data_IF_451939827338
#
_entry.id   IF_451939827338
#
_cell.length_a   1.000
_cell.length_b   1.000
_cell.length_c   1.000
_cell.angle_alpha   90.00
_cell.angle_beta   90.00
_cell.angle_gamma   90.00
#
_symmetry.space_group_name_H-M   'P 1'
#
loop_
_entity.id
_entity.type
_entity.pdbx_description
1 polymer ?
#
# COMPACT_ATOMS: atom_id res chain seq x y z
N UNK A 1 -9.13 7.07 11.84
CA UNK A 1 -9.42 6.94 10.71
C UNK A 1 -8.98 7.65 9.97
N UNK A 2 -8.18 6.66 8.64
CA UNK A 2 -7.15 7.37 8.36
C UNK A 2 -8.05 7.43 6.67
N UNK A 3 -7.86 8.67 5.43
CA UNK A 3 -8.68 8.98 4.63
C UNK A 3 -7.38 8.90 3.67
N UNK A 4 -7.67 8.13 2.60
CA UNK A 4 -6.79 7.64 1.18
C UNK A 4 -7.75 8.20 0.16
N UNK A 5 -7.03 8.92 -0.49
CA UNK A 5 -7.42 9.06 -2.07
C UNK A 5 -7.06 8.22 -2.93
N UNK A 6 -8.12 7.73 -3.86
CA UNK A 6 -7.37 6.63 -4.45
C UNK A 6 -7.86 6.88 -6.23
N UNK A 7 -6.79 6.89 -7.01
CA UNK A 7 -6.94 7.69 -8.38
C UNK A 7 -6.66 6.08 -9.18
N UNK A 8 -6.93 6.67 -10.27
CA UNK A 8 -6.19 5.79 -11.84
C UNK A 8 -5.76 6.30 -12.41
N UNK A 9 -4.66 5.52 -13.25
CA UNK A 9 -3.34 5.72 -13.85
C UNK A 9 -3.13 4.85 -14.89
N UNK A 10 -4.01 4.35 -15.25
CA UNK A 10 -3.60 3.71 -16.69
C UNK A 10 -3.89 4.20 -17.71
N UNK A 11 -3.48 3.47 -18.92
CA UNK A 11 -3.18 3.79 -20.22
C UNK A 11 -4.41 4.36 -20.72
N UNK A 12 -4.81 5.83 -21.55
CA UNK A 12 -6.36 6.29 -21.98
C UNK A 12 -6.60 7.73 -21.11
N UNK A 13 -5.99 7.75 -20.13
CA UNK A 13 -6.59 8.70 -19.23
C UNK A 13 -5.09 9.90 -19.58
N UNK A 14 -5.60 10.82 -19.34
CA UNK A 14 -4.46 12.43 -19.83
C UNK A 14 -3.74 12.70 -18.54
N UNK A 15 -3.91 11.79 -17.11
CA UNK A 15 -3.30 12.04 -16.12
C UNK A 15 -4.05 10.73 -15.40
N UNK A 16 -3.25 10.98 -13.54
CA UNK A 16 -3.78 10.35 -12.58
C UNK A 16 -5.13 11.20 -12.16
N UNK A 17 -6.51 10.44 -12.73
CA UNK A 17 -7.43 10.63 -11.87
C UNK A 17 -8.34 10.16 -10.57
N UNK A 18 -9.24 11.13 -9.41
CA UNK A 18 -9.37 10.46 -7.87
C UNK A 18 -10.45 9.90 -8.82
N UNK A 19 -10.79 8.78 -8.45
CA UNK A 19 -11.54 7.50 -8.64
C UNK A 19 -12.90 7.64 -7.30
N UNK A 20 -12.18 7.93 -5.94
CA UNK A 20 -12.55 8.17 -4.90
C UNK A 20 -11.65 8.10 -3.77
N UNK A 21 -12.53 7.57 -2.39
CA UNK A 21 -11.71 7.93 -1.39
C UNK A 21 -11.91 6.36 -0.60
N UNK A 22 -11.07 5.87 0.11
CA UNK A 22 -11.13 4.62 0.94
C UNK A 22 -10.41 5.50 2.14
N UNK A 23 -11.57 4.69 2.96
CA UNK A 23 -11.54 5.19 4.67
C UNK A 23 -11.28 3.94 5.41
N UNK A 24 -10.24 4.39 6.01
CA UNK A 24 -9.68 3.30 6.92
C UNK A 24 -10.29 2.99 8.68
N UNK A 25 -11.34 2.67 8.78
CA UNK A 25 -11.68 2.32 10.41
C UNK A 25 -11.48 1.36 10.57
N UNK A 26 -10.49 1.85 11.53
CA UNK A 26 -9.63 0.90 12.56
C UNK A 26 -10.37 1.03 14.59
N UNK A 27 -10.37 -0.15 14.45
CA UNK A 27 -10.59 -0.66 16.04
C UNK A 27 -9.30 -1.47 16.48
N UNK A 28 -9.87 -1.79 17.90
CA UNK A 28 -8.48 -2.16 18.63
C UNK A 28 -8.36 -3.84 18.31
N UNK A 29 -9.17 -4.46 17.42
CA UNK A 29 -9.36 -5.31 17.21
C UNK A 29 -8.95 -6.08 15.50
N UNK A 30 -9.47 -4.80 14.88
CA UNK A 30 -9.63 -5.43 13.58
C UNK A 30 -9.57 -3.44 12.84
N UNK A 31 -9.08 -3.84 11.50
CA UNK A 31 -9.87 -2.42 10.37
C UNK A 31 -10.45 -2.68 9.36
N UNK A 32 -11.67 -2.18 8.69
CA UNK A 32 -12.39 -2.03 7.75
C UNK A 32 -11.89 -1.41 6.82
N UNK A 33 -12.13 -1.55 5.83
CA UNK A 33 -12.29 -0.78 4.40
C UNK A 33 -13.68 -0.07 4.34
N UNK A 34 -13.47 1.15 4.05
CA UNK A 34 -15.19 1.79 3.50
C UNK A 34 -14.34 3.01 2.02
N UNK A 35 -15.32 2.31 1.30
CA UNK A 35 -15.06 2.89 -0.38
C UNK A 35 -16.07 3.74 -0.85
N UNK A 36 -15.89 4.98 -1.17
CA UNK A 36 -16.85 6.00 -1.71
C UNK A 36 -16.42 6.82 -3.34
N UNK A 37 -17.07 6.56 -4.19
CA UNK A 37 -16.24 7.25 -5.26
C UNK A 37 -16.76 8.47 -5.04
N UNK A 38 -15.78 9.57 -5.90
CA UNK A 38 -15.91 10.74 -6.06
C UNK A 38 -16.81 11.21 -7.10
N UNK A 39 -17.90 11.86 -6.78
CA UNK A 39 -19.05 12.11 -7.80
C UNK A 39 -18.63 12.78 -9.42
N UNK A 40 -17.33 13.76 -9.36
CA UNK A 40 -17.17 13.34 -10.85
C UNK A 40 -16.32 12.23 -11.55
N UNK A 41 -15.84 10.98 -10.95
CA UNK A 41 -15.37 9.40 -11.28
C UNK A 41 -16.97 8.79 -11.51
N UNK A 42 -18.08 9.18 -11.19
CA UNK A 42 -19.08 8.49 -11.40
C UNK A 42 -19.79 9.44 -12.74
N UNK A 43 -19.79 10.24 -12.96
CA UNK A 43 -20.34 11.71 -14.43
C UNK A 43 -19.00 11.12 -15.06
N UNK A 44 -18.13 10.59 -15.11
CA UNK A 44 -17.09 10.80 -16.32
C UNK A 44 -16.88 9.50 -16.78
N UNK A 45 -17.39 9.37 -17.97
CA UNK A 45 -17.69 8.21 -19.21
C UNK A 45 -16.28 7.66 -19.49
N UNK A 46 -14.91 8.23 -19.32
CA UNK A 46 -13.82 7.12 -19.38
C UNK A 46 -13.45 6.71 -17.73
N UNK A 47 -14.05 7.11 -16.73
CA UNK A 47 -14.06 6.14 -15.59
C UNK A 47 -14.88 4.89 -15.22
N UNK A 48 -16.71 5.64 -15.15
CA UNK A 48 -17.69 5.19 -14.70
C UNK A 48 -18.43 3.61 -15.52
N UNK A 49 -17.84 3.15 -17.13
CA UNK A 49 -17.92 1.91 -17.19
C UNK A 49 -16.97 0.68 -16.97
N UNK A 50 -15.92 1.12 -15.80
CA UNK A 50 -15.10 0.62 -15.26
C UNK A 50 -15.33 -0.11 -14.15
N UNK A 51 -15.82 -1.48 -14.18
CA UNK A 51 -16.21 -2.00 -12.36
C UNK A 51 -14.89 -2.47 -11.46
N UNK A 52 -14.14 -1.67 -11.03
CA UNK A 52 -12.85 -1.73 -9.96
C UNK A 52 -12.96 -3.07 -8.89
N UNK A 53 -14.22 -3.44 -8.78
CA UNK A 53 -14.58 -4.77 -7.73
C UNK A 53 -15.80 -5.23 -8.23
N UNK A 54 -16.14 -6.44 -8.07
CA UNK A 54 -17.12 -7.22 -8.39
C UNK A 54 -17.89 -6.86 -7.10
N UNK A 55 -17.11 -6.45 -5.84
CA UNK A 55 -18.47 -6.17 -4.92
C UNK A 55 -18.36 -3.98 -4.65
N UNK A 56 -17.78 -3.68 -5.71
CA UNK A 56 -18.05 -2.00 -5.39
C UNK A 56 -19.27 -2.07 -6.70
N UNK A 57 -20.10 -0.85 -6.29
CA UNK A 57 -20.85 -1.10 -7.36
C UNK A 57 -21.17 0.44 -7.80
N UNK A 58 -21.51 1.04 -8.89
CA UNK A 58 -21.44 2.43 -9.54
C UNK A 58 -22.66 3.30 -8.85
N UNK A 59 -22.38 3.49 -7.69
CA UNK A 59 -23.13 4.80 -6.92
C UNK A 59 -23.10 5.53 -6.11
N UNK A 60 -23.33 6.78 -6.07
CA UNK A 60 -22.84 7.65 -4.35
C UNK A 60 -22.91 7.13 -3.02
N UNK A 61 -22.06 7.42 -2.47
CA UNK A 61 -22.03 6.76 -0.70
C UNK A 61 -21.18 5.83 -0.20
N UNK A 62 -20.68 5.71 0.70
CA UNK A 62 -20.44 4.93 1.12
C UNK A 62 -20.62 3.47 0.76
N UNK A 63 -19.51 2.17 0.31
CA UNK A 63 -19.91 0.86 0.76
C UNK A 63 -18.75 0.01 1.29
N UNK A 64 -18.93 -1.00 1.50
CA UNK A 64 -18.48 -1.83 2.77
C UNK A 64 -18.35 -3.30 1.96
N UNK A 65 -16.65 -3.85 2.21
CA UNK A 65 -16.55 -4.94 2.35
C UNK A 65 -18.03 -6.00 3.03
N UNK A 66 -18.10 -6.83 2.26
CA UNK A 66 -19.47 -8.39 2.51
C UNK A 66 -18.53 -9.08 3.29
N UNK A 67 -18.89 -9.18 5.10
CA UNK A 67 -18.25 -10.03 5.63
C UNK A 67 -18.07 -11.40 5.51
N UNK A 68 -17.49 -12.16 5.71
CA UNK A 68 -16.22 -11.75 6.50
C UNK A 68 -14.72 -10.78 6.07
N UNK A 69 -15.18 -10.23 5.12
CA UNK A 69 -13.39 -9.79 4.35
C UNK A 69 -13.96 -8.30 4.99
N UNK A 70 -12.41 -7.58 5.18
CA UNK A 70 -12.00 -6.62 5.59
C UNK A 70 -11.84 -5.31 4.92
N UNK A 71 -11.41 -5.78 3.58
CA UNK A 71 -11.01 -5.31 2.17
C UNK A 71 -12.18 -5.47 1.16
N UNK A 72 -11.86 -4.71 0.06
CA UNK A 72 -11.97 -5.20 -1.37
C UNK A 72 -11.08 -5.92 -1.83
N UNK A 73 -11.23 -6.38 -2.90
CA UNK A 73 -10.19 -7.76 -3.77
C UNK A 73 -9.35 -6.16 -4.15
N UNK A 74 -10.05 -5.43 -5.14
CA UNK A 74 -9.04 -4.46 -5.95
C UNK A 74 -8.30 -3.61 -5.11
N UNK A 75 -8.18 -3.68 -4.03
CA UNK A 75 -7.54 -3.27 -2.81
C UNK A 75 -6.82 -4.45 -2.54
N UNK A 76 -7.19 -5.53 -2.15
CA UNK A 76 -6.10 -6.51 -1.36
C UNK A 76 -4.58 -6.81 -2.67
N UNK A 77 -5.57 -6.73 -4.07
CA UNK A 77 -4.35 -7.06 -4.95
C UNK A 77 -3.48 -6.00 -5.02
N UNK A 78 -3.75 -4.80 -4.46
CA UNK A 78 -2.59 -3.45 -4.25
C UNK A 78 -1.77 -3.64 -3.26
N UNK A 79 -1.96 -4.54 -2.10
CA UNK A 79 -1.14 -4.79 -1.18
C UNK A 79 -0.02 -5.64 -1.49
N UNK A 80 0.79 -5.90 -0.49
CA UNK A 80 2.34 -6.27 -0.75
C UNK A 80 1.56 -7.71 -0.38
N UNK A 81 2.91 -8.93 -1.07
CA UNK A 81 2.64 -10.42 -1.04
C UNK A 81 2.92 -10.45 0.12
N UNK A 82 2.87 -11.90 0.73
CA UNK A 82 3.79 -12.47 1.62
C UNK A 82 4.79 -12.20 2.51
N UNK A 83 5.88 -11.95 1.22
CA UNK A 83 7.16 -11.38 1.39
C UNK A 83 7.04 -9.62 2.01
N UNK A 84 6.53 -9.60 1.13
CA UNK A 84 6.40 -7.84 1.35
C UNK A 84 5.99 -7.55 2.50
N UNK A 85 5.05 -8.34 2.91
CA UNK A 85 4.34 -8.35 4.37
C UNK A 85 5.50 -8.33 5.25
N UNK A 86 5.99 -9.61 5.41
CA UNK A 86 7.13 -10.10 5.99
C UNK A 86 8.46 -8.69 6.06
N UNK A 87 8.62 -8.27 5.21
CA UNK A 87 9.78 -7.31 5.33
C UNK A 87 9.03 -5.97 5.97
N UNK A 88 8.28 -5.94 5.90
CA UNK A 88 7.54 -4.37 6.60
C UNK A 88 7.48 -4.67 7.80
N UNK A 89 6.80 -5.93 8.33
CA UNK A 89 6.41 -6.13 9.88
C UNK A 89 7.84 -6.19 10.56
N UNK A 90 9.34 -6.79 9.75
CA UNK A 90 10.37 -6.56 10.35
C UNK A 90 11.09 -4.94 10.41
N UNK A 91 10.85 -4.66 9.49
CA UNK A 91 10.98 -2.92 9.43
C UNK A 91 10.46 -2.66 10.83
N UNK A 92 9.25 -2.96 10.43
CA UNK A 92 8.37 -2.15 12.16
C UNK A 92 8.99 -2.40 13.15
N UNK A 93 9.17 -4.20 13.46
CA UNK A 93 9.80 -4.49 14.72
C UNK A 93 11.43 -3.75 15.18
N UNK A 94 12.01 -3.43 13.83
CA UNK A 94 13.30 -2.82 14.31
C UNK A 94 13.41 -1.63 15.10
N UNK A 95 12.11 -0.73 13.98
CA UNK A 95 11.47 0.60 14.38
C UNK A 95 11.46 0.61 15.76
N UNK A 96 10.27 -0.48 16.31
CA UNK A 96 10.30 -0.56 17.78
C UNK A 96 11.17 -0.50 18.87
N UNK A 97 12.24 -1.28 18.49
CA UNK A 97 13.60 -1.50 19.07
C UNK A 97 14.41 -0.21 19.42
N UNK A 98 14.72 0.76 18.43
CA UNK A 98 15.14 1.94 18.10
C UNK A 98 14.56 2.82 18.46
N UNK A 99 13.02 2.64 19.31
CA UNK A 99 12.23 3.36 19.78
C UNK A 99 11.41 4.66 18.99
N UNK A 100 11.46 4.44 17.53
CA UNK A 100 11.11 5.10 16.91
C UNK A 100 9.34 4.67 16.94
N UNK A 101 8.86 4.09 17.14
CA UNK A 101 7.66 3.39 17.48
C UNK A 101 7.05 2.79 18.65
N UNK A 102 5.85 3.27 19.23
CA UNK A 102 5.59 2.54 20.80
C UNK A 102 5.83 0.95 20.60
N UNK A 103 5.90 0.18 21.93
CA UNK A 103 6.05 -1.16 21.60
C UNK A 103 4.69 -2.13 21.74
N UNK A 104 3.87 -1.20 21.96
CA UNK A 104 2.33 -2.10 21.84
C UNK A 104 1.85 -1.29 19.95
N UNK A 105 2.26 -0.86 19.18
CA UNK A 105 2.02 -0.54 18.08
C UNK A 105 1.76 -1.47 17.29
N UNK A 106 0.78 -1.47 16.45
CA UNK A 106 0.95 -2.46 15.22
C UNK A 106 0.52 -2.46 13.94
N UNK A 107 1.22 -3.22 13.18
CA UNK A 107 0.53 -2.60 11.39
C UNK A 107 -0.67 -3.28 11.34
N UNK A 108 -1.55 -1.92 10.46
CA UNK A 108 -2.92 -2.03 9.76
C UNK A 108 -2.72 -2.36 8.26
N UNK A 109 -3.62 -3.18 7.91
CA UNK A 109 -3.95 -3.40 6.63
C UNK A 109 -3.97 -1.93 5.67
N UNK A 110 -3.88 -0.78 5.99
CA UNK A 110 -3.46 0.33 5.47
C UNK A 110 -2.04 0.91 5.40
N UNK A 111 -1.36 0.54 6.49
CA UNK A 111 -0.09 0.32 6.87
C UNK A 111 0.44 -0.28 5.54
N UNK A 112 0.11 -1.27 5.57
CA UNK A 112 0.46 -2.40 4.46
C UNK A 112 0.43 -1.81 2.72
N UNK A 113 -0.77 -1.38 2.44
CA UNK A 113 -1.47 -0.31 1.26
C UNK A 113 -0.63 0.61 0.90
N UNK A 114 -0.23 1.24 2.15
CA UNK A 114 0.11 2.65 2.32
C UNK A 114 1.93 2.75 2.24
N UNK A 115 2.73 1.31 2.17
CA UNK A 115 3.99 1.36 2.28
C UNK A 115 4.42 0.07 1.36
N UNK A 116 3.98 0.13 0.11
CA UNK A 116 4.24 -0.32 -0.66
C UNK A 116 4.46 0.75 -1.80
N UNK A 117 5.66 1.36 -2.71
CA UNK A 117 6.45 2.28 -3.35
C UNK A 117 5.37 2.13 -4.79
N UNK A 118 4.78 3.20 -4.80
CA UNK A 118 4.32 3.35 -6.00
C UNK A 118 4.98 2.97 -7.80
N UNK A 119 5.94 3.37 -7.95
CA UNK A 119 6.71 2.73 -8.43
C UNK A 119 6.90 1.16 -9.37
N UNK A 120 6.56 0.21 -7.85
CA UNK A 120 6.60 -1.26 -7.91
C UNK A 120 5.08 -1.73 -7.74
N UNK A 121 4.09 -0.88 -7.41
CA UNK A 121 2.95 -1.48 -7.16
C UNK A 121 2.28 -2.36 -8.33
N UNK A 122 1.99 -3.71 -8.10
CA UNK A 122 0.74 -3.82 -9.50
C UNK A 122 -0.38 -3.12 -9.63
N UNK A 123 -0.87 -3.21 -11.02
CA UNK A 123 -1.55 -2.49 -11.50
C UNK A 123 -1.87 -0.97 -11.59
N UNK A 124 -2.83 -0.33 -11.81
CA UNK A 124 -3.21 1.11 -12.06
C UNK A 124 -3.69 2.27 -11.10
N UNK A 125 -4.04 1.59 -10.23
CA UNK A 125 -4.64 2.55 -8.88
C UNK A 125 -3.29 2.67 -8.15
N UNK A 126 -3.58 4.42 -7.81
CA UNK A 126 -2.31 5.18 -6.93
C UNK A 126 -3.16 5.78 -6.00
N UNK A 127 -2.42 6.15 -4.89
CA UNK A 127 -2.60 6.49 -3.39
C UNK A 127 -2.28 7.52 -3.14
N UNK A 128 -3.15 8.44 -2.05
CA UNK A 128 -2.55 9.19 -1.60
C UNK A 128 -3.06 9.44 0.04
N UNK A 129 -1.57 9.82 0.59
CA UNK A 129 -2.43 9.79 2.29
C UNK A 129 -3.51 11.34 2.63
N UNK A 130 -4.37 11.58 3.09
CA UNK A 130 -5.24 12.30 3.08
C UNK A 130 -5.50 13.06 1.77
N UNK A 131 -5.64 12.27 0.86
CA UNK A 131 -5.48 12.79 -0.39
C UNK A 131 -4.70 14.04 -1.03
N UNK A 132 -3.73 14.06 0.13
CA UNK A 132 -2.73 15.32 0.31
C UNK A 132 -1.63 14.74 -0.68
N UNK A 133 -0.64 15.96 -1.08
CA UNK A 133 0.85 15.78 -1.56
C UNK A 133 0.84 14.77 -2.54
N UNK A 134 2.07 14.24 -2.61
CA UNK A 134 2.54 13.27 -3.92
C UNK A 134 1.45 11.45 -3.56
N UNK A 135 1.74 11.04 -4.60
CA UNK A 135 1.39 9.29 -4.41
C UNK A 135 2.71 9.11 -3.74
N UNK A 136 2.19 7.44 -2.95
CA UNK A 136 2.83 6.97 -2.13
C UNK A 136 3.78 6.41 -2.66
N UNK A 137 5.24 7.25 -2.09
CA UNK A 137 6.51 7.16 -2.53
C UNK A 137 6.92 7.55 -4.05
N UNK A 138 7.35 8.50 -4.30
CA UNK A 138 7.99 9.09 -5.48
C UNK A 138 9.63 9.64 -5.54
N UNK A 139 10.30 9.04 -4.40
CA UNK A 139 11.71 9.62 -4.20
C UNK A 139 12.41 8.53 -5.69
N UNK A 140 12.10 9.07 -6.32
CA UNK A 140 12.69 8.26 -7.96
C UNK A 140 14.49 8.06 -7.16
N UNK A 141 15.41 9.16 -6.62
CA UNK A 141 16.74 9.26 -6.18
C UNK A 141 16.48 7.46 -4.97
N UNK A 142 15.32 6.94 -5.08
CA UNK A 142 15.66 5.37 -4.14
C UNK A 142 15.09 4.38 -4.72
N UNK A 143 14.49 4.57 -6.34
CA UNK A 143 13.27 3.54 -6.48
C UNK A 143 14.29 3.36 -7.72
N UNK A 144 14.07 1.36 -6.77
CA UNK A 144 14.73 0.34 -7.90
C UNK A 144 15.83 0.50 -7.84
N UNK A 145 16.94 -0.60 -7.25
CA UNK A 145 18.33 -0.71 -7.33
C UNK A 145 18.85 -0.63 -8.74
N UNK A 146 19.48 -0.13 -9.50
CA UNK A 146 19.58 -0.63 -10.92
C UNK A 146 20.07 -1.64 -10.82
N UNK A 147 20.00 -2.78 -12.50
CA UNK A 147 20.37 -3.97 -12.50
C UNK A 147 21.22 -3.95 -11.97
N UNK A 148 22.20 -3.71 -12.23
CA UNK A 148 23.70 -3.88 -11.66
C UNK A 148 23.79 -4.13 -10.16
N UNK A 149 22.81 -3.85 -9.18
CA UNK A 149 22.56 -4.27 -7.59
C UNK A 149 21.56 -5.42 -7.34
N UNK A 150 21.33 -6.37 -8.55
CA UNK A 150 20.98 -7.48 -8.45
C UNK A 150 21.54 -8.72 -7.59
N UNK A 151 22.73 -8.26 -7.60
CA UNK A 151 23.51 -9.51 -6.56
C UNK A 151 23.57 -9.02 -5.67
N UNK A 152 23.23 -7.38 -5.16
CA UNK A 152 23.45 -7.08 -3.64
C UNK A 152 22.12 -7.38 -3.04
N UNK A 153 20.88 -7.30 -3.90
CA UNK A 153 19.41 -7.45 -3.62
C UNK A 153 19.56 -8.76 -3.40
N UNK A 154 19.73 -10.08 -4.01
CA UNK A 154 19.80 -11.16 -3.82
C UNK A 154 20.93 -11.50 -2.36
N UNK A 155 21.86 -11.36 -2.11
CA UNK A 155 22.43 -11.11 -0.86
C UNK A 155 21.46 -10.25 0.48
N UNK A 156 21.39 -9.46 0.34
CA UNK A 156 20.35 -8.52 1.14
C UNK A 156 19.10 -9.91 1.29
N UNK A 157 18.48 -9.97 -0.11
CA UNK A 157 17.28 -11.13 0.10
C UNK A 157 18.04 -12.10 1.34
N UNK A 158 18.57 -12.98 1.08
CA UNK A 158 19.19 -14.19 1.78
C UNK A 158 19.41 -13.63 3.10
N UNK A 159 20.56 -12.61 3.67
CA UNK A 159 20.30 -12.33 4.24
C UNK A 159 19.15 -12.21 5.87
N UNK A 160 18.34 -11.64 4.75
CA UNK A 160 17.10 -11.44 5.69
C UNK A 160 16.84 -13.00 5.74
N UNK A 161 16.40 -13.86 5.01
CA UNK A 161 15.67 -15.25 5.72
C UNK A 161 16.68 -15.89 6.04
N UNK A 162 18.16 -15.71 6.57
CA UNK A 162 19.04 -16.38 7.55
C UNK A 162 18.89 -15.65 8.71
N UNK A 163 18.06 -14.28 8.87
CA UNK A 163 18.23 -13.57 10.45
C UNK A 163 16.64 -14.02 10.66
N UNK A 164 16.58 -15.23 11.27
CA UNK A 164 14.39 -15.34 11.61
C UNK A 164 14.40 -14.14 13.17
N UNK A 165 15.48 -13.90 13.66
CA UNK A 165 15.36 -13.33 14.87
C UNK A 165 15.56 -11.87 14.67
N UNK A 166 16.03 -11.27 13.32
CA UNK A 166 16.01 -10.22 12.54
C UNK A 166 16.70 -9.23 14.11
N UNK A 167 18.02 -9.51 14.09
CA UNK A 167 18.69 -9.02 14.80
C UNK A 167 19.62 -8.42 14.14
N UNK A 168 20.51 -9.16 13.29
CA UNK A 168 21.39 -8.26 12.41
C UNK A 168 21.89 -7.40 12.21
N UNK A 169 23.09 -6.67 12.48
CA UNK A 169 22.81 -5.24 12.33
C UNK A 169 22.66 -4.72 11.35
N UNK A 170 23.55 -5.05 9.91
CA UNK A 170 22.94 -4.83 8.94
C UNK A 170 21.25 -4.83 8.01
N UNK A 171 20.50 -5.63 9.18
CA UNK A 171 18.83 -5.58 8.62
C UNK A 171 18.51 -4.31 8.27
N UNK A 172 18.42 -3.85 8.88
CA UNK A 172 17.91 -2.02 8.41
C UNK A 172 18.22 -1.52 7.26
N UNK A 173 19.77 -1.43 6.52
CA UNK A 173 20.43 -1.55 5.77
C UNK A 173 19.47 -2.40 4.48
N UNK A 174 19.58 -3.69 4.54
CA UNK A 174 18.87 -4.67 3.73
C UNK A 174 17.28 -4.38 3.45
N UNK A 175 16.52 -4.25 4.58
CA UNK A 175 15.09 -4.16 4.60
C UNK A 175 15.12 -2.31 3.61
N UNK A 176 16.00 -1.51 3.51
CA UNK A 176 15.68 -0.61 3.32
C UNK A 176 15.68 -0.56 1.49
N UNK A 177 16.61 -1.71 0.96
CA UNK A 177 17.26 -2.12 0.10
C UNK A 177 16.28 -2.43 -0.79
N UNK A 178 15.27 -3.82 0.10
CA UNK A 178 13.87 -4.36 -0.54
C UNK A 178 12.85 -4.08 -0.21
N UNK A 179 12.40 -3.24 0.39
CA UNK A 179 11.13 -2.20 0.54
C UNK A 179 11.12 -0.94 -0.11
N UNK A 180 12.34 -0.65 -1.27
CA UNK A 180 12.38 0.42 -2.00
C UNK A 180 10.88 0.93 -2.57
#
# INVERSE_FOLDING_TARGET
>A
MALIGVYADWEGLDGPERIGYLHSRRTRTREIFEFEYDKKALADPSLNFIQLDPEIMLYEGAQYPIPPKDKFGAFSDSCPDRWGRMLMKRRFERDIRDGLCDKDSHLYESDYLLGVHDLYRVGALRYKREDAGEFLDNRIDVAAPPFTEIASLERASRAIEEDPDNKELMGQKWLRMLIA
#
